data_IF_943532035232
#
_entry.id   IF_943532035232
#
_cell.length_a   1.000
_cell.length_b   1.000
_cell.length_c   1.000
_cell.angle_alpha   90.00
_cell.angle_beta   90.00
_cell.angle_gamma   90.00
#
_symmetry.space_group_name_H-M   'P 1'
#
loop_
_entity.id
_entity.type
_entity.pdbx_description
1 polymer ?
#
# COMPACT_ATOMS: atom_id res chain seq x y z
N UNK A 1 4.39 -0.21 -11.77
CA UNK A 1 3.29 0.43 -11.36
C UNK A 1 2.57 0.86 -12.61
N UNK A 2 3.21 1.16 -13.76
CA UNK A 2 2.52 1.47 -15.07
C UNK A 2 2.19 0.31 -15.92
N UNK A 3 2.58 -0.76 -15.99
CA UNK A 3 2.12 -2.42 -16.52
C UNK A 3 1.32 -2.87 -15.75
N UNK A 4 0.82 -2.56 -14.68
CA UNK A 4 0.07 -3.10 -13.69
C UNK A 4 -2.04 -2.85 -13.90
N UNK A 5 -2.82 -3.44 -13.99
CA UNK A 5 -4.15 -2.82 -14.45
C UNK A 5 -4.74 -2.43 -13.86
N UNK A 6 -5.44 -1.19 -14.39
CA UNK A 6 -6.18 -0.12 -13.41
C UNK A 6 -5.47 0.31 -12.64
N UNK A 7 -3.99 0.80 -12.91
CA UNK A 7 -3.07 1.93 -12.32
C UNK A 7 -2.78 3.00 -13.42
N UNK A 8 -2.98 4.13 -13.14
CA UNK A 8 -2.63 5.43 -14.00
C UNK A 8 -2.15 6.74 -13.09
N UNK A 9 -1.60 7.53 -14.49
CA UNK A 9 -1.14 8.86 -13.42
C UNK A 9 0.35 8.33 -12.44
N UNK A 10 0.75 7.41 -12.98
CA UNK A 10 1.89 7.36 -12.22
C UNK A 10 2.60 8.46 -12.19
N UNK A 11 3.31 8.69 -10.72
CA UNK A 11 4.21 10.25 -10.35
C UNK A 11 5.19 9.76 -9.00
N UNK A 12 5.79 10.08 -9.15
CA UNK A 12 7.35 10.21 -8.56
C UNK A 12 8.04 11.44 -8.01
N UNK A 13 7.99 11.62 -6.39
CA UNK A 13 8.18 12.24 -5.53
C UNK A 13 9.18 12.28 -5.18
N UNK A 14 10.34 13.31 -4.89
CA UNK A 14 10.17 14.52 -5.60
C UNK A 14 10.09 14.60 -7.05
N UNK A 15 10.73 13.19 -7.68
CA UNK A 15 11.11 13.36 -8.87
C UNK A 15 11.96 11.87 -9.23
N UNK A 16 11.32 11.84 -10.75
CA UNK A 16 11.81 10.23 -11.54
C UNK A 16 13.03 10.02 -10.79
N UNK A 17 13.50 11.09 -10.96
CA UNK A 17 15.57 10.61 -11.09
C UNK A 17 16.11 10.16 -9.52
N UNK A 18 15.33 10.77 -8.70
CA UNK A 18 15.38 10.60 -7.49
C UNK A 18 14.32 10.67 -6.47
N UNK A 19 13.35 9.02 -6.73
CA UNK A 19 12.10 8.79 -6.63
C UNK A 19 12.40 8.90 -4.66
N UNK A 20 11.54 9.23 -3.90
CA UNK A 20 11.58 8.79 -2.74
C UNK A 20 9.66 7.85 -2.17
N UNK A 21 9.32 8.33 -3.07
CA UNK A 21 7.45 8.13 -2.86
C UNK A 21 7.41 7.88 -4.49
N UNK A 22 6.23 7.06 -5.08
CA UNK A 22 5.44 6.49 -6.42
C UNK A 22 4.28 6.58 -5.86
N UNK A 23 3.74 7.44 -6.31
CA UNK A 23 1.80 7.94 -6.49
C UNK A 23 1.18 7.65 -7.32
N UNK A 24 0.20 5.90 -7.84
CA UNK A 24 -0.38 6.18 -8.48
C UNK A 24 -1.85 5.89 -8.18
N UNK A 25 -2.85 6.93 -8.92
CA UNK A 25 -4.34 6.48 -8.95
C UNK A 25 -4.28 5.23 -9.65
N UNK A 26 -5.59 4.58 -9.43
CA UNK A 26 -6.48 3.59 -9.45
C UNK A 26 -7.54 3.46 -10.01
N UNK A 27 -8.21 2.89 -11.11
CA UNK A 27 -9.72 2.07 -11.29
C UNK A 27 -9.62 0.99 -10.53
N UNK A 28 -10.51 0.80 -9.28
CA UNK A 28 -10.52 0.00 -8.71
C UNK A 28 -10.87 -1.28 -9.41
N UNK A 29 -12.18 -1.10 -9.93
CA UNK A 29 -12.65 -2.56 -11.22
C UNK A 29 -11.50 -2.87 -11.68
N UNK A 30 -10.60 -1.88 -12.39
CA UNK A 30 -9.62 -3.05 -14.06
C UNK A 30 -8.62 -3.51 -13.00
N UNK A 31 -8.40 -2.68 -11.91
CA UNK A 31 -7.49 -3.55 -10.96
C UNK A 31 -7.78 -5.20 -10.17
N UNK A 32 -9.14 -4.96 -10.13
CA UNK A 32 -9.76 -6.48 -9.04
C UNK A 32 -10.27 -6.93 -10.49
N UNK A 33 -10.30 -6.73 -11.66
CA UNK A 33 -11.25 -7.57 -12.53
C UNK A 33 -12.21 -7.99 -12.59
N UNK A 34 -12.94 -7.26 -11.30
CA UNK A 34 -14.20 -7.28 -11.06
C UNK A 34 -15.30 -6.31 -10.07
N UNK A 35 -16.52 -5.91 -10.13
CA UNK A 35 -17.27 -5.27 -9.81
C UNK A 35 -16.92 -4.72 -8.38
N UNK A 36 -16.73 -3.57 -7.90
CA UNK A 36 -16.33 -2.76 -6.79
C UNK A 36 -16.86 -1.43 -6.08
N UNK A 37 -17.60 -1.36 -4.54
CA UNK A 37 -18.32 -0.41 -4.31
C UNK A 37 -17.43 1.09 -4.40
N UNK A 38 -16.14 1.13 -4.73
CA UNK A 38 -15.53 2.15 -4.95
C UNK A 38 -14.62 2.34 -6.31
N UNK A 39 -14.80 3.30 -6.92
CA UNK A 39 -14.27 3.43 -8.62
C UNK A 39 -12.64 3.65 -8.28
N UNK A 40 -12.48 4.51 -7.62
CA UNK A 40 -10.62 5.65 -7.91
C UNK A 40 -10.36 5.32 -6.16
N UNK A 41 -9.06 5.42 -6.25
CA UNK A 41 -8.27 5.00 -5.34
C UNK A 41 -6.96 5.60 -5.69
N UNK A 42 -5.73 5.70 -4.34
CA UNK A 42 -4.48 5.86 -4.66
C UNK A 42 -3.25 5.17 -4.07
N UNK A 43 -2.64 4.84 -4.44
CA UNK A 43 -1.84 3.78 -4.26
C UNK A 43 0.08 4.73 -4.24
N UNK A 44 -0.07 4.62 -2.93
CA UNK A 44 1.60 5.67 -2.64
C UNK A 44 2.64 4.17 -1.97
N UNK A 45 3.74 4.53 -3.21
CA UNK A 45 4.57 3.13 -2.39
C UNK A 45 6.22 4.38 -1.96
N UNK A 46 6.02 4.29 -1.02
CA UNK A 46 7.64 4.77 -0.20
C UNK A 46 8.72 4.12 0.08
N UNK A 47 9.90 4.34 -0.21
CA UNK A 47 10.97 3.84 0.12
C UNK A 47 11.75 4.25 1.08
N UNK A 48 12.31 4.39 1.61
CA UNK A 48 13.57 5.51 2.59
C UNK A 48 15.08 4.38 3.06
N UNK A 49 16.26 4.10 2.90
CA UNK A 49 17.09 3.44 3.27
C UNK A 49 17.67 4.41 4.95
N UNK A 50 17.57 3.27 5.64
CA UNK A 50 17.82 3.89 6.72
C UNK A 50 19.32 3.93 7.85
N UNK A 51 20.35 3.66 8.41
CA UNK A 51 20.88 3.15 9.16
C UNK A 51 19.98 2.29 9.84
N UNK A 52 19.85 0.74 10.00
CA UNK A 52 19.61 -0.20 11.06
C UNK A 52 17.83 -0.48 9.24
N UNK A 53 16.96 -0.26 10.23
CA UNK A 53 15.63 -0.78 9.53
C UNK A 53 15.45 0.67 8.64
N UNK A 54 15.37 0.07 7.28
CA UNK A 54 14.61 0.61 5.79
C UNK A 54 13.46 1.16 6.25
N UNK A 55 12.88 1.74 5.98
CA UNK A 55 11.40 2.38 5.98
C UNK A 55 10.95 2.24 4.27
N UNK A 56 9.92 1.20 4.74
CA UNK A 56 8.84 0.87 3.35
C UNK A 56 7.61 1.06 3.66
N UNK A 57 6.69 1.59 3.03
CA UNK A 57 5.06 1.92 2.95
C UNK A 57 4.83 1.56 1.35
N UNK A 58 3.57 0.82 1.46
CA UNK A 58 2.62 0.82 0.36
C UNK A 58 1.41 0.61 0.77
N UNK A 59 0.93 1.71 0.79
CA UNK A 59 -0.42 2.38 1.37
C UNK A 59 -1.82 2.69 -0.04
N UNK A 60 -2.42 1.85 0.18
CA UNK A 60 -4.38 2.38 -0.28
C UNK A 60 -4.67 3.57 0.22
N UNK A 61 -5.73 4.78 -0.46
CA UNK A 61 -6.21 5.52 -0.15
C UNK A 61 -7.64 5.46 -1.06
N UNK A 62 -8.93 5.11 -0.33
CA UNK A 62 -10.10 6.11 -1.42
C UNK A 62 -10.77 6.17 -0.50
N UNK A 63 -12.26 6.43 -0.93
CA UNK A 63 -12.92 7.38 -0.11
C UNK A 63 -13.37 7.21 1.23
N UNK A 64 -13.46 5.89 1.47
CA UNK A 64 -13.78 4.89 2.74
C UNK A 64 -12.75 4.51 3.40
N UNK A 65 -11.23 3.75 2.79
CA UNK A 65 -10.31 2.85 3.60
C UNK A 65 -9.53 3.72 3.17
N UNK A 66 -8.54 3.64 4.27
CA UNK A 66 -7.20 3.82 4.02
C UNK A 66 -6.42 2.51 4.49
N UNK A 67 -4.97 1.70 3.30
CA UNK A 67 -4.48 0.72 4.35
C UNK A 67 -3.43 -0.30 3.39
N UNK A 68 -3.01 -0.48 4.43
CA UNK A 68 -1.92 -1.03 3.46
C UNK A 68 -0.63 -1.19 4.78
N UNK A 69 0.70 -2.23 3.88
CA UNK A 69 2.09 -2.03 5.11
C UNK A 69 2.60 -1.48 4.75
N UNK A 70 3.17 -1.39 5.93
CA UNK A 70 4.52 -0.55 6.75
C UNK A 70 5.45 -1.12 7.49
N UNK A 71 6.65 -0.76 7.23
CA UNK A 71 7.90 -1.18 7.49
C UNK A 71 8.31 -0.04 8.04
N UNK A 72 8.34 0.08 9.70
CA UNK A 72 9.30 1.47 10.44
C UNK A 72 9.23 0.70 11.50
N UNK A 73 9.15 1.84 12.85
CA UNK A 73 9.42 1.76 14.04
C UNK A 73 8.27 2.01 15.02
N UNK A 74 6.49 1.99 14.31
CA UNK A 74 5.61 2.66 14.79
C UNK A 74 5.04 2.16 15.62
N UNK A 75 5.02 0.53 15.36
CA UNK A 75 4.35 -0.66 15.84
C UNK A 75 5.29 -1.37 15.88
N UNK A 76 6.27 -1.27 17.13
CA UNK A 76 7.49 -2.38 17.24
C UNK A 76 7.03 -3.60 17.53
N UNK A 77 5.61 -3.83 18.76
CA UNK A 77 5.35 -5.07 18.97
C UNK A 77 4.23 -5.29 18.22
N UNK A 78 4.42 -5.44 16.77
CA UNK A 78 3.88 -6.49 15.75
C UNK A 78 4.74 -6.72 14.52
N UNK A 79 6.00 -6.46 14.99
CA UNK A 79 7.15 -6.97 14.28
C UNK A 79 7.45 -5.98 13.30
N UNK A 80 8.75 -6.42 12.61
CA UNK A 80 9.45 -5.75 11.78
C UNK A 80 8.74 -4.69 10.67
N UNK A 81 7.20 -6.07 10.61
CA UNK A 81 6.25 -5.21 9.30
C UNK A 81 4.63 -5.48 9.82
N UNK A 82 4.40 -4.01 10.24
CA UNK A 82 2.42 -4.09 10.13
C UNK A 82 1.83 -3.44 8.86
N UNK A 83 0.83 -4.44 9.43
CA UNK A 83 -0.52 -3.68 8.42
C UNK A 83 -1.65 -2.92 9.23
N UNK A 84 -2.26 -1.58 8.35
CA UNK A 84 -2.92 -0.43 8.96
C UNK A 84 -4.02 -1.30 7.87
N UNK A 85 -5.23 -0.56 8.49
CA UNK A 85 -6.39 -0.33 8.36
C UNK A 85 -6.87 0.77 9.05
N UNK A 86 -7.52 2.03 8.00
CA UNK A 86 -7.94 3.05 9.25
C UNK A 86 -9.87 3.38 7.86
N UNK A 87 -10.53 3.85 9.13
CA UNK A 87 -12.17 4.31 8.33
C UNK A 87 -12.41 5.48 9.04
N UNK A 88 -13.41 6.06 8.77
CA UNK A 88 -13.60 7.25 10.00
C UNK A 88 -14.18 7.22 11.31
N UNK A 89 -14.36 5.65 11.35
CA UNK A 89 -14.93 5.11 13.02
C UNK A 89 -13.76 4.21 13.46
N UNK A 90 -12.48 3.56 12.43
CA UNK A 90 -11.45 2.75 13.22
C UNK A 90 -10.42 2.71 12.86
N UNK A 91 -9.54 2.46 13.59
CA UNK A 91 -8.36 2.06 13.22
C UNK A 91 -7.45 0.75 14.00
N UNK A 92 -7.31 0.19 13.12
CA UNK A 92 -6.32 -1.15 12.99
C UNK A 92 -5.58 -1.40 12.73
N UNK A 93 -4.64 -2.40 13.58
CA UNK A 93 -3.33 -2.69 13.27
C UNK A 93 -3.02 -3.90 13.41
N UNK A 94 -2.33 -4.81 12.92
CA UNK A 94 -2.01 -6.47 12.70
C UNK A 94 -0.67 -6.68 12.53
N UNK A 95 0.30 -7.84 12.75
CA UNK A 95 1.19 -7.92 12.23
C UNK A 95 1.07 -8.37 10.68
N UNK A 96 1.96 -8.02 9.99
CA UNK A 96 1.98 -8.07 8.51
C UNK A 96 2.64 -8.97 7.64
N UNK A 97 3.39 -9.68 8.80
CA UNK A 97 3.87 -11.32 8.17
C UNK A 97 4.68 -11.24 6.88
N UNK A 98 5.54 -9.87 6.57
CA UNK A 98 6.46 -9.19 5.42
C UNK A 98 7.68 -9.27 6.17
N UNK A 99 8.76 -10.55 5.84
CA UNK A 99 9.81 -11.01 6.20
C UNK A 99 11.54 -10.38 5.09
N UNK A 100 10.59 -9.89 3.55
CA UNK A 100 11.70 -9.35 2.71
C UNK A 100 12.38 -7.94 2.94
N UNK A 101 13.87 -8.44 2.80
CA UNK A 101 14.63 -6.76 3.19
C UNK A 101 14.80 -5.99 1.50
N UNK A 102 14.07 -6.45 0.49
CA UNK A 102 14.82 -6.05 -0.61
C UNK A 102 13.39 -5.14 -1.18
N UNK A 103 13.22 -3.77 -1.42
CA UNK A 103 12.12 -2.82 -1.68
C UNK A 103 11.06 -3.21 -2.64
N UNK A 104 11.88 -3.76 -3.58
CA UNK A 104 10.79 -4.70 -4.78
C UNK A 104 10.05 -5.73 -4.35
N UNK A 105 10.49 -6.72 -3.67
CA UNK A 105 10.33 -7.83 -3.13
C UNK A 105 9.21 -7.51 -1.78
N UNK A 106 9.40 -6.14 -1.04
CA UNK A 106 8.15 -6.23 -0.55
C UNK A 106 7.22 -5.34 -1.01
N UNK A 107 7.50 -4.67 -2.13
CA UNK A 107 6.11 -4.06 -2.98
C UNK A 107 5.77 -5.25 -3.28
N UNK A 108 5.82 -6.22 -4.44
CA UNK A 108 5.29 -6.99 -4.81
C UNK A 108 4.66 -8.11 -4.00
N UNK A 109 4.96 -8.50 -2.58
CA UNK A 109 4.24 -9.20 -1.75
C UNK A 109 2.86 -8.24 -1.24
N UNK A 110 3.06 -6.84 -1.21
CA UNK A 110 1.98 -6.04 -0.79
C UNK A 110 0.68 -6.31 -2.18
N UNK A 111 1.49 -5.85 -3.24
CA UNK A 111 0.63 -5.96 -4.57
C UNK A 111 -0.26 -7.12 -4.16
N UNK A 112 0.42 -8.02 -4.68
CA UNK A 112 -0.25 -9.40 -4.46
C UNK A 112 -1.30 -9.76 -3.30
N UNK A 113 -0.74 -9.22 -2.14
CA UNK A 113 -2.10 -9.60 -0.70
C UNK A 113 -2.96 -7.94 -1.14
N UNK A 114 -3.12 -7.02 -1.46
CA UNK A 114 -3.85 -5.87 -1.62
C UNK A 114 -5.40 -6.41 -2.08
N UNK A 115 -5.33 -7.42 -3.31
CA UNK A 115 -6.75 -7.55 -3.69
C UNK A 115 -7.73 -8.07 -2.86
N UNK A 116 -7.36 -9.27 -2.01
CA UNK A 116 -7.90 -9.81 -0.90
C UNK A 116 -7.97 -8.76 0.47
N UNK A 117 -7.45 -7.68 0.72
CA UNK A 117 -7.60 -7.19 1.63
C UNK A 117 -8.80 -6.23 1.09
N UNK A 118 -8.46 -5.84 0.24
CA UNK A 118 -10.09 -4.74 -0.40
C UNK A 118 -10.86 -5.74 -0.42
N UNK A 119 -11.22 -6.81 -0.73
CA UNK A 119 -12.35 -7.41 -0.91
C UNK A 119 -13.18 -6.82 0.17
N UNK A 120 -11.92 -7.09 1.67
CA UNK A 120 -12.46 -7.28 2.87
C UNK A 120 -13.42 -6.25 3.48
N UNK A 121 -12.99 -5.08 2.64
CA UNK A 121 -13.39 -3.77 2.80
C UNK A 121 -14.72 -3.56 2.35
N UNK A 122 -15.21 -4.49 0.92
CA UNK A 122 -16.48 -4.20 0.00
C UNK A 122 -17.54 -3.89 0.90
N UNK A 123 -17.69 -4.17 2.18
CA UNK A 123 -19.13 -3.86 2.90
C UNK A 123 -19.22 -3.00 3.36
N UNK A 124 -17.64 -1.73 3.86
CA UNK A 124 -17.57 -0.46 4.54
C UNK A 124 -18.39 0.78 3.44
#
# INVERSE_FOLDING_TARGET
MENIPGFYDVRYDPSRIRPRTVVADVDVELFLGESFPRAEAKVEVLWRPREGTDVQRVHWADDVVSLGWHKDEDHPELGTTHFQLETDDESVHEPGAIEVEAPLSFLEVCLDRLPDKLRQTSDY
#
